data_IF_081530699748
#
_entry.id   IF_081530699748
#
_cell.length_a   1.000
_cell.length_b   1.000
_cell.length_c   1.000
_cell.angle_alpha   90.00
_cell.angle_beta   90.00
_cell.angle_gamma   90.00
#
_symmetry.space_group_name_H-M   'P 1'
#
loop_
_entity.id
_entity.type
_entity.pdbx_description
1 polymer ?
#
# COMPACT_ATOMS: atom_id res chain seq x y z
N UNK A 1 -28.83 -1.67 -19.07
CA UNK A 1 -27.87 -2.61 -18.04
C UNK A 1 -27.24 -3.99 -18.49
N UNK A 2 -26.22 -3.91 -18.72
CA UNK A 2 -25.63 -5.11 -19.52
C UNK A 2 -25.57 -5.39 -17.61
N UNK A 3 -26.69 -6.83 -17.80
CA UNK A 3 -26.37 -8.10 -16.22
C UNK A 3 -24.52 -8.10 -16.19
N UNK A 4 -24.35 -8.20 -15.09
CA UNK A 4 -23.20 -8.35 -14.41
C UNK A 4 -23.26 -10.22 -14.30
N UNK A 5 -22.43 -10.72 -14.52
CA UNK A 5 -22.25 -12.35 -15.05
C UNK A 5 -22.84 -12.70 -13.30
N UNK A 6 -23.86 -13.29 -12.91
CA UNK A 6 -24.52 -13.79 -11.86
C UNK A 6 -23.30 -14.88 -11.31
N UNK A 7 -22.38 -14.36 -10.67
CA UNK A 7 -21.56 -15.33 -9.72
C UNK A 7 -22.80 -15.54 -8.62
N UNK A 8 -22.43 -16.80 -8.40
CA UNK A 8 -23.43 -17.60 -7.85
C UNK A 8 -23.27 -17.10 -6.17
N UNK A 9 -24.07 -17.22 -5.30
CA UNK A 9 -23.77 -16.98 -3.66
C UNK A 9 -22.80 -18.00 -3.26
N UNK A 10 -22.88 -18.90 -4.17
CA UNK A 10 -21.27 -20.13 -3.16
C UNK A 10 -19.80 -19.38 -3.79
N UNK A 11 -20.12 -18.70 -4.47
CA UNK A 11 -18.62 -18.31 -5.12
C UNK A 11 -17.90 -17.59 -4.46
N UNK A 12 -18.65 -16.34 -3.77
CA UNK A 12 -18.40 -14.94 -3.20
C UNK A 12 -17.92 -15.49 -1.92
N UNK A 13 -18.41 -16.19 -1.10
CA UNK A 13 -17.97 -16.51 0.30
C UNK A 13 -16.54 -17.26 0.25
N UNK A 14 -16.59 -18.33 -0.53
CA UNK A 14 -15.48 -18.84 -0.74
C UNK A 14 -14.12 -17.98 -1.21
N UNK A 15 -14.55 -17.17 -2.33
CA UNK A 15 -13.49 -15.72 -2.26
C UNK A 15 -13.10 -15.49 -1.19
N UNK A 16 -13.73 -14.19 -0.25
CA UNK A 16 -13.49 -14.17 0.75
C UNK A 16 -13.11 -14.66 2.18
N UNK A 17 -13.12 -15.86 1.77
CA UNK A 17 -12.83 -16.83 2.54
C UNK A 17 -11.02 -17.35 2.51
N UNK A 18 -11.19 -17.61 1.17
CA UNK A 18 -9.65 -17.09 0.74
C UNK A 18 -9.21 -16.39 0.83
N UNK A 19 -9.56 -14.80 0.48
CA UNK A 19 -8.67 -14.11 1.08
C UNK A 19 -8.83 -13.79 2.75
N UNK A 20 -9.07 -14.43 3.22
CA UNK A 20 -8.55 -14.51 5.05
C UNK A 20 -9.34 -14.27 5.57
N UNK A 21 -10.56 -14.46 5.66
CA UNK A 21 -12.17 -14.17 5.84
C UNK A 21 -12.84 -15.30 6.62
N UNK A 22 -11.70 -16.37 6.89
CA UNK A 22 -11.94 -17.56 7.42
C UNK A 22 -13.20 -17.39 8.54
N UNK A 23 -13.37 -16.97 9.54
CA UNK A 23 -14.47 -16.13 10.43
C UNK A 23 -15.58 -15.70 10.16
N UNK A 24 -16.19 -15.45 8.88
CA UNK A 24 -17.16 -14.50 8.13
C UNK A 24 -18.88 -15.41 8.84
N UNK A 25 -18.46 -16.81 8.45
CA UNK A 25 -19.73 -17.59 9.06
C UNK A 25 -20.03 -17.64 10.62
N UNK A 26 -18.94 -17.20 11.37
CA UNK A 26 -19.27 -17.52 12.53
C UNK A 26 -20.10 -15.99 13.24
N UNK A 27 -20.06 -15.14 12.59
CA UNK A 27 -20.63 -13.75 12.81
C UNK A 27 -21.79 -14.14 13.37
N UNK A 28 -22.68 -13.89 14.12
CA UNK A 28 -24.16 -13.96 14.29
C UNK A 28 -24.66 -12.66 14.49
N UNK A 29 -24.25 -11.62 14.05
CA UNK A 29 -24.33 -9.72 14.22
C UNK A 29 -24.67 -9.04 15.56
N UNK A 30 -23.96 -9.67 16.35
CA UNK A 30 -24.19 -8.71 18.32
C UNK A 30 -23.67 -7.69 17.93
N UNK A 31 -22.44 -7.20 17.17
CA UNK A 31 -22.32 -5.71 17.18
C UNK A 31 -21.32 -5.35 18.20
N UNK A 32 -20.75 -5.98 19.04
CA UNK A 32 -19.32 -5.87 19.81
C UNK A 32 -18.47 -5.57 19.19
N UNK A 33 -17.91 -5.25 17.79
CA UNK A 33 -16.89 -5.10 17.02
C UNK A 33 -17.75 -3.69 16.29
N UNK A 34 -18.65 -3.07 17.02
CA UNK A 34 -18.88 -1.45 16.38
C UNK A 34 -19.10 -1.22 17.46
N UNK A 35 -19.39 -1.39 19.16
CA UNK A 35 -19.45 -1.11 19.98
C UNK A 35 -18.07 -0.64 20.68
N UNK A 36 -17.28 -1.47 20.58
CA UNK A 36 -15.55 -1.36 21.16
C UNK A 36 -14.63 -0.51 20.05
N UNK A 37 -14.86 -0.07 19.08
CA UNK A 37 -14.39 0.51 17.69
C UNK A 37 -14.23 2.05 18.65
N UNK A 38 -12.93 2.36 18.62
CA UNK A 38 -12.83 3.98 19.20
C UNK A 38 -12.89 4.81 17.83
N UNK A 39 -13.34 4.41 16.54
CA UNK A 39 -13.43 5.17 15.26
C UNK A 39 -14.93 5.26 15.01
N UNK A 40 -15.90 4.53 15.68
CA UNK A 40 -17.01 4.30 15.36
C UNK A 40 -17.97 5.37 16.50
N UNK A 41 -17.33 6.21 16.74
CA UNK A 41 -18.02 7.00 17.97
C UNK A 41 -17.75 8.62 16.63
N UNK A 42 -16.63 8.71 16.32
CA UNK A 42 -16.42 9.70 15.06
C UNK A 42 -17.44 9.19 13.95
N UNK A 43 -17.57 8.37 13.39
CA UNK A 43 -17.73 7.93 12.43
C UNK A 43 -19.30 7.01 11.89
N UNK A 44 -20.49 6.65 11.24
CA UNK A 44 -21.80 6.12 11.59
C UNK A 44 -21.17 5.13 10.43
N UNK A 45 -20.73 4.42 11.04
CA UNK A 45 -20.18 2.85 10.77
C UNK A 45 -20.76 1.94 11.04
N UNK A 46 -21.18 0.67 10.21
CA UNK A 46 -21.71 -0.70 11.02
C UNK A 46 -20.84 -1.80 10.20
N UNK A 47 -20.26 -2.49 11.21
CA UNK A 47 -19.12 -3.46 10.83
C UNK A 47 -20.27 -5.13 10.31
N UNK A 48 -21.32 -4.83 11.19
CA UNK A 48 -22.29 -5.65 11.00
C UNK A 48 -23.51 -5.75 10.13
N UNK A 49 -23.69 -4.66 9.01
CA UNK A 49 -23.84 -4.14 8.01
C UNK A 49 -22.96 -5.15 6.50
N UNK A 50 -22.33 -4.45 6.65
CA UNK A 50 -20.67 -4.99 6.01
C UNK A 50 -20.62 -6.34 5.79
N UNK A 51 -20.36 -7.30 6.94
CA UNK A 51 -20.59 -8.49 6.97
C UNK A 51 -21.52 -9.48 6.88
N UNK A 52 -22.68 -8.89 7.27
CA UNK A 52 -23.82 -9.61 6.66
C UNK A 52 -24.16 -9.52 4.85
N UNK A 53 -23.50 -8.53 4.46
CA UNK A 53 -23.49 -8.09 3.11
C UNK A 53 -22.76 -9.18 2.17
N UNK A 54 -21.43 -9.31 2.90
CA UNK A 54 -20.65 -10.36 2.63
C UNK A 54 -21.40 -12.03 2.74
N UNK A 55 -21.98 -11.86 3.93
CA UNK A 55 -22.74 -13.48 3.95
C UNK A 55 -24.01 -13.52 2.95
N UNK A 56 -24.54 -12.46 2.35
CA UNK A 56 -25.88 -12.78 2.05
C UNK A 56 -25.08 -12.70 0.28
N UNK A 57 -23.87 -12.73 -0.34
CA UNK A 57 -23.32 -12.49 -1.09
C UNK A 57 -24.05 -11.46 -2.31
N UNK A 58 -23.98 -9.89 -1.55
CA UNK A 58 -24.56 -9.01 -1.86
C UNK A 58 -23.30 -8.13 -2.57
N UNK A 59 -23.10 -8.80 -3.65
CA UNK A 59 -21.57 -8.20 -4.33
C UNK A 59 -21.86 -6.40 -4.84
N UNK A 60 -23.26 -6.17 -5.26
CA UNK A 60 -23.53 -4.54 -5.38
C UNK A 60 -23.47 -3.71 -4.42
N UNK A 61 -24.36 -4.20 -3.41
CA UNK A 61 -23.54 -3.58 -1.57
C UNK A 61 -22.15 -3.13 -0.98
N UNK A 62 -21.60 -4.54 -1.67
CA UNK A 62 -20.53 -4.42 -1.03
C UNK A 62 -19.18 -3.29 -2.00
N UNK A 63 -19.54 -3.36 -3.09
CA UNK A 63 -18.73 -3.02 -3.91
C UNK A 63 -18.78 -1.46 -3.52
N UNK A 64 -19.76 -0.79 -2.80
CA UNK A 64 -20.30 0.52 -2.53
C UNK A 64 -19.72 1.21 -1.16
N UNK A 65 -19.18 -0.08 0.15
CA UNK A 65 -19.52 -0.03 1.14
C UNK A 65 -18.36 0.75 1.67
N UNK A 66 -18.49 1.62 2.54
CA UNK A 66 -17.04 2.42 2.44
C UNK A 66 -16.44 1.82 3.77
N UNK A 67 -16.65 0.98 4.77
CA UNK A 67 -16.32 0.64 5.99
C UNK A 67 -15.59 -0.11 6.16
N UNK A 68 -14.90 -1.34 4.98
CA UNK A 68 -14.12 -1.81 4.82
C UNK A 68 -12.46 -1.10 4.87
N UNK A 69 -12.25 0.22 4.18
CA UNK A 69 -11.62 0.92 3.91
C UNK A 69 -11.36 1.96 4.62
N UNK A 70 -12.70 2.27 5.59
CA UNK A 70 -12.38 3.32 6.41
C UNK A 70 -11.95 2.54 8.10
N UNK A 71 -11.88 1.55 8.06
CA UNK A 71 -11.34 0.34 9.08
C UNK A 71 -9.97 0.04 9.13
N UNK A 72 -9.24 0.71 10.65
CA UNK A 72 -7.46 0.82 10.31
C UNK A 72 -6.59 -0.86 10.75
N UNK A 73 -7.90 -1.75 10.95
CA UNK A 73 -7.22 -2.89 10.99
C UNK A 73 -6.99 -2.96 12.40
N UNK A 74 -6.58 -1.77 13.92
CA UNK A 74 -5.80 -1.99 14.79
C UNK A 74 -6.16 -3.26 15.80
N UNK A 75 -7.23 -3.95 15.65
CA UNK A 75 -7.42 -5.00 16.27
C UNK A 75 -8.59 -5.59 17.31
N UNK A 76 -9.14 -4.58 18.04
CA UNK A 76 -9.73 -4.37 19.29
C UNK A 76 -11.14 -5.01 19.44
N UNK A 77 -11.35 -5.20 18.00
CA UNK A 77 -12.67 -5.91 17.83
C UNK A 77 -12.45 -7.72 17.52
N UNK A 78 -11.14 -8.11 17.64
CA UNK A 78 -11.27 -9.48 17.83
C UNK A 78 -11.45 -10.18 19.01
N UNK A 79 -10.77 -9.34 20.36
CA UNK A 79 -11.21 -9.78 21.65
C UNK A 79 -12.28 -10.01 22.26
N UNK A 80 -12.67 -8.29 21.50
CA UNK A 80 -14.36 -8.55 22.02
C UNK A 80 -15.38 -9.16 20.94
N UNK A 81 -14.72 -10.18 20.13
CA UNK A 81 -15.57 -10.67 19.39
C UNK A 81 -16.33 -11.91 20.39
N UNK A 82 -17.51 -12.45 20.74
CA UNK A 82 -17.41 -13.78 21.52
C UNK A 82 -17.94 -14.70 21.01
N UNK A 83 -17.53 -15.40 19.38
CA UNK A 83 -18.05 -16.21 18.65
C UNK A 83 -16.21 -16.15 17.91
N UNK A 84 -15.04 -15.59 18.42
CA UNK A 84 -13.95 -16.02 17.43
C UNK A 84 -14.17 -15.78 16.25
N UNK A 85 -14.93 -14.69 15.71
CA UNK A 85 -15.24 -14.49 14.28
C UNK A 85 -13.78 -13.82 13.45
N UNK A 86 -13.02 -13.29 14.24
CA UNK A 86 -12.18 -12.25 13.25
C UNK A 86 -12.57 -11.13 13.06
N UNK A 87 -13.35 -10.04 13.30
CA UNK A 87 -13.95 -9.33 12.36
C UNK A 87 -12.66 -8.20 11.92
N UNK A 88 -11.55 -8.60 12.47
CA UNK A 88 -10.61 -7.36 11.76
C UNK A 88 -10.05 -8.06 10.45
N UNK A 89 -9.79 -9.30 10.69
CA UNK A 89 -8.98 -9.92 9.03
C UNK A 89 -10.70 -10.12 8.22
N UNK A 90 -12.02 -10.14 8.84
CA UNK A 90 -12.86 -10.09 7.87
C UNK A 90 -12.97 -8.80 7.39
N UNK A 91 -12.89 -7.81 7.32
CA UNK A 91 -12.70 -6.80 7.19
C UNK A 91 -10.95 -6.41 5.93
N UNK A 92 -10.07 -7.09 6.63
CA UNK A 92 -9.41 -6.61 5.79
C UNK A 92 -9.51 -7.77 4.47
N UNK A 93 -9.99 -9.00 4.44
CA UNK A 93 -10.22 -9.83 3.28
C UNK A 93 -11.21 -9.03 2.40
N UNK A 94 -12.28 -7.94 3.23
CA UNK A 94 -13.43 -7.31 2.22
C UNK A 94 -12.59 -6.44 1.21
N UNK A 95 -11.67 -5.36 1.81
CA UNK A 95 -10.69 -4.77 1.27
C UNK A 95 -10.26 -5.17 0.32
N UNK A 96 -9.68 -6.32 0.00
CA UNK A 96 -8.43 -7.47 -0.64
C UNK A 96 -10.00 -7.50 -1.82
N UNK A 97 -10.93 -8.03 -1.49
CA UNK A 97 -12.12 -8.41 -2.43
C UNK A 97 -12.70 -7.35 -3.08
N UNK A 98 -12.90 -5.90 -2.45
CA UNK A 98 -13.55 -4.72 -3.05
C UNK A 98 -12.29 -4.60 -4.13
N UNK A 99 -10.86 -4.53 -3.49
CA UNK A 99 -10.09 -4.42 -5.01
C UNK A 99 -10.06 -4.96 -6.66
N UNK A 100 -10.29 -5.89 -5.86
CA UNK A 100 -10.95 -7.17 -7.35
C UNK A 100 -11.93 -6.18 -8.14
N UNK A 101 -12.60 -5.90 -7.78
CA UNK A 101 -14.24 -5.66 -8.37
C UNK A 101 -13.76 -4.28 -8.63
N UNK A 102 -12.95 -3.03 -8.17
CA UNK A 102 -12.05 -2.00 -8.77
C UNK A 102 -11.31 -1.90 -10.01
N UNK A 103 -10.36 -2.83 -9.76
CA UNK A 103 -9.65 -3.24 -11.58
C UNK A 103 -10.70 -3.71 -12.22
N UNK A 104 -10.72 -3.49 -13.53
CA UNK A 104 -11.07 -3.27 -14.72
C UNK A 104 -10.28 -4.39 -15.97
N UNK A 105 -8.83 -4.13 -15.69
CA UNK A 105 -7.87 -4.98 -16.04
C UNK A 105 -8.09 -6.97 -15.59
N UNK A 106 -8.62 -7.53 -14.32
CA UNK A 106 -8.77 -8.16 -13.47
C UNK A 106 -7.09 -8.83 -13.04
N UNK A 107 -6.31 -8.09 -13.56
CA UNK A 107 -4.69 -8.26 -12.83
C UNK A 107 -4.80 -8.26 -10.89
N UNK A 108 -5.51 -7.33 -10.41
CA UNK A 108 -5.76 -7.55 -8.91
C UNK A 108 -6.64 -8.94 -8.42
N UNK A 109 -7.37 -9.48 -9.45
CA UNK A 109 -8.29 -10.61 -9.15
C UNK A 109 -6.85 -11.83 -9.02
N UNK A 110 -6.35 -12.13 -10.17
CA UNK A 110 -4.72 -12.76 -10.19
C UNK A 110 -4.23 -12.43 -9.02
N UNK A 111 -3.90 -11.24 -9.09
CA UNK A 111 -2.60 -11.06 -7.35
C UNK A 111 -3.38 -11.46 -6.58
N UNK A 112 -4.27 -11.26 -6.01
CA UNK A 112 -4.91 -11.22 -4.52
C UNK A 112 -4.66 -12.91 -4.23
N UNK A 113 -5.22 -13.83 -5.36
CA UNK A 113 -5.76 -14.85 -5.59
C UNK A 113 -4.80 -15.82 -5.67
N UNK A 114 -3.04 -15.38 -6.29
CA UNK A 114 -2.33 -16.17 -6.81
C UNK A 114 -1.84 -16.54 -5.02
N UNK A 115 -1.24 -18.11 -5.49
CA UNK A 115 0.02 -18.45 -4.20
C UNK A 115 0.99 -17.39 -4.26
N UNK A 116 2.09 -17.43 -3.27
CA UNK A 116 3.06 -16.49 -2.76
C UNK A 116 4.32 -17.14 -3.88
N UNK A 117 4.60 -18.36 -4.11
CA UNK A 117 5.03 -18.79 -5.01
C UNK A 117 4.73 -18.47 -6.30
N UNK A 118 3.77 -18.49 -6.89
CA UNK A 118 3.27 -17.31 -8.32
C UNK A 118 3.89 -16.35 -8.55
N UNK A 119 3.31 -15.44 -7.48
CA UNK A 119 3.52 -14.15 -7.19
C UNK A 119 5.39 -13.90 -7.40
N UNK A 120 6.15 -14.19 -6.35
CA UNK A 120 7.76 -14.59 -6.39
C UNK A 120 8.08 -14.57 -8.09
N UNK A 121 7.52 -16.11 -8.72
CA UNK A 121 8.17 -16.41 -9.89
C UNK A 121 7.26 -15.05 -10.74
N UNK A 122 6.51 -14.37 -11.13
CA UNK A 122 6.29 -13.15 -12.01
C UNK A 122 6.89 -12.36 -11.66
N UNK A 123 7.01 -11.98 -10.37
CA UNK A 123 8.13 -11.24 -10.02
C UNK A 123 9.51 -11.29 -10.41
N UNK A 124 10.05 -12.03 -10.04
CA UNK A 124 11.66 -12.33 -10.72
C UNK A 124 11.70 -12.65 -12.28
N UNK A 125 10.63 -13.21 -12.79
CA UNK A 125 10.30 -12.94 -14.32
C UNK A 125 10.88 -11.60 -14.91
N UNK A 126 9.82 -10.96 -14.13
CA UNK A 126 10.03 -9.22 -14.66
C UNK A 126 11.38 -8.73 -14.33
N UNK A 127 11.67 -9.01 -13.18
CA UNK A 127 12.39 -8.22 -12.92
C UNK A 127 13.97 -8.80 -13.84
N UNK A 128 14.03 -10.09 -14.24
CA UNK A 128 15.06 -10.43 -15.22
C UNK A 128 14.84 -10.14 -16.51
N UNK A 129 13.72 -9.74 -17.33
CA UNK A 129 13.50 -9.34 -18.02
C UNK A 129 14.00 -7.83 -18.44
N UNK A 130 13.65 -6.60 -17.40
CA UNK A 130 14.00 -5.53 -17.34
C UNK A 130 15.64 -5.34 -16.99
N UNK A 131 16.60 -6.49 -15.83
CA UNK A 131 17.93 -6.42 -15.85
C UNK A 131 18.43 -7.02 -17.69
N UNK A 132 17.99 -7.79 -17.89
CA UNK A 132 18.60 -8.48 -19.40
C UNK A 132 18.07 -7.35 -20.33
N UNK A 133 17.14 -6.43 -19.95
CA UNK A 133 16.49 -5.35 -21.29
C UNK A 133 17.41 -4.13 -20.45
N UNK A 134 17.79 -4.11 -20.08
CA UNK A 134 18.85 -2.76 -19.05
C UNK A 134 20.18 -3.24 -19.69
N UNK A 135 20.68 -4.17 -19.26
CA UNK A 135 21.82 -4.95 -20.13
C UNK A 135 22.22 -4.96 -21.55
N UNK A 136 21.33 -4.91 -22.73
CA UNK A 136 21.17 -5.13 -23.65
C UNK A 136 21.20 -4.03 -24.13
N UNK A 137 20.78 -3.00 -23.85
CA UNK A 137 20.39 -1.53 -24.20
C UNK A 137 21.19 -0.73 -23.58
N UNK A 138 21.82 -0.78 -22.45
CA UNK A 138 22.67 0.29 -21.88
C UNK A 138 24.34 0.04 -21.17
N UNK A 139 24.36 -1.28 -21.81
CA UNK A 139 25.66 -1.79 -21.61
C UNK A 139 26.79 -1.14 -22.31
N UNK A 140 26.75 -0.52 -23.23
CA UNK A 140 28.26 0.78 -24.12
C UNK A 140 28.21 1.68 -22.96
N UNK A 141 26.46 2.06 -22.76
CA UNK A 141 27.01 3.55 -21.40
C UNK A 141 27.40 3.40 -20.57
N UNK A 142 27.07 1.92 -19.84
CA UNK A 142 27.68 1.75 -18.52
C UNK A 142 29.18 1.15 -18.34
N UNK A 143 29.63 0.41 -19.88
CA UNK A 143 30.80 0.30 -19.85
C UNK A 143 31.57 1.70 -19.90
N UNK A 144 30.99 2.71 -20.92
CA UNK A 144 31.69 4.09 -21.06
C UNK A 144 32.29 4.69 -19.61
N UNK A 145 30.62 4.91 -18.62
CA UNK A 145 31.08 6.00 -17.24
C UNK A 145 32.19 5.09 -16.48
N UNK A 146 31.63 3.64 -16.44
CA UNK A 146 33.16 2.86 -15.85
C UNK A 146 34.34 2.83 -16.01
N UNK A 147 34.61 2.62 -17.55
CA UNK A 147 36.32 3.06 -17.89
C UNK A 147 36.61 4.37 -17.62
N UNK A 148 35.86 5.50 -17.13
CA UNK A 148 36.25 6.73 -16.33
C UNK A 148 35.69 6.84 -14.94
N UNK A 149 35.66 5.44 -14.18
CA UNK A 149 35.58 5.35 -12.87
C UNK A 149 34.67 6.75 -12.27
N UNK A 150 33.38 6.42 -13.14
CA UNK A 150 32.56 7.42 -12.71
C UNK A 150 31.25 6.66 -12.28
N UNK A 151 30.00 6.72 -11.50
CA UNK A 151 28.98 6.12 -11.26
C UNK A 151 27.61 6.92 -11.84
N UNK A 152 27.08 7.19 -12.79
CA UNK A 152 26.07 8.19 -13.25
C UNK A 152 24.66 7.39 -13.33
N UNK A 153 23.74 8.05 -12.74
CA UNK A 153 22.47 7.90 -12.81
C UNK A 153 22.30 7.76 -14.46
N UNK A 154 22.06 6.72 -15.09
CA UNK A 154 21.92 6.78 -16.94
C UNK A 154 20.84 7.61 -17.44
N UNK A 155 21.05 8.82 -17.59
CA UNK A 155 19.58 9.81 -17.82
C UNK A 155 18.68 8.95 -19.12
N UNK A 156 19.51 8.48 -20.21
CA UNK A 156 18.59 7.38 -21.48
C UNK A 156 17.16 6.78 -20.60
N UNK A 157 17.57 5.96 -19.33
CA UNK A 157 16.52 5.55 -18.43
C UNK A 157 15.59 6.15 -18.09
N UNK A 158 16.14 7.47 -18.04
CA UNK A 158 14.67 8.05 -17.37
C UNK A 158 13.32 8.36 -17.79
N UNK A 159 13.49 8.37 -19.69
CA UNK A 159 11.98 7.88 -20.05
C UNK A 159 11.67 7.14 -20.39
N UNK A 160 12.28 5.96 -19.43
CA UNK A 160 11.20 4.69 -19.55
C UNK A 160 10.45 4.35 -17.99
N UNK A 161 11.84 5.08 -17.21
CA UNK A 161 11.15 5.31 -15.68
C UNK A 161 9.95 6.17 -15.71
N UNK A 162 9.65 7.11 -16.78
CA UNK A 162 8.66 8.23 -16.29
C UNK A 162 7.08 7.46 -16.93
N UNK A 163 7.63 6.97 -18.10
CA UNK A 163 6.65 5.96 -18.95
C UNK A 163 5.80 5.24 -17.60
N UNK A 164 6.73 3.93 -17.35
CA UNK A 164 5.94 3.05 -16.39
C UNK A 164 5.63 3.54 -15.08
N UNK A 165 6.36 4.54 -14.95
CA UNK A 165 5.37 5.35 -13.44
C UNK A 165 3.69 5.92 -14.14
N UNK A 166 3.86 6.67 -15.02
CA UNK A 166 2.57 7.31 -15.85
C UNK A 166 1.66 6.21 -15.83
N UNK A 167 2.11 5.04 -16.43
CA UNK A 167 1.36 4.11 -16.97
C UNK A 167 0.40 3.55 -15.58
N UNK A 168 1.53 3.58 -14.19
CA UNK A 168 1.22 2.69 -13.17
C UNK A 168 0.25 3.98 -12.55
N UNK A 169 0.52 4.59 -12.21
CA UNK A 169 -0.44 6.02 -11.77
C UNK A 169 -1.87 6.11 -12.56
N UNK A 170 -1.94 5.63 -13.90
CA UNK A 170 -3.35 5.81 -14.67
C UNK A 170 -3.67 4.63 -14.21
N UNK A 171 -3.15 3.49 -14.36
CA UNK A 171 -4.10 2.36 -14.14
C UNK A 171 -4.61 2.69 -12.59
N UNK A 172 -3.57 3.04 -11.72
CA UNK A 172 -4.26 2.93 -10.53
C UNK A 172 -5.18 4.29 -9.95
N UNK A 173 -5.19 5.69 -11.19
CA UNK A 173 -5.96 6.77 -10.68
C UNK A 173 -7.22 6.00 -11.55
N UNK A 174 -7.06 5.28 -12.67
CA UNK A 174 -8.27 4.22 -13.72
C UNK A 174 -9.82 3.68 -12.46
N UNK A 175 -8.73 2.91 -12.12
CA UNK A 175 -9.36 1.99 -10.96
C UNK A 175 -9.59 2.75 -9.51
N UNK A 176 -8.98 3.84 -8.95
CA UNK A 176 -9.81 4.74 -7.93
C UNK A 176 -10.91 5.33 -8.65
N UNK A 177 -11.20 5.85 -9.47
CA UNK A 177 -12.22 6.70 -9.71
C UNK A 177 -13.54 5.60 -10.48
N UNK A 178 -12.91 4.37 -10.88
CA UNK A 178 -14.21 3.41 -10.39
C UNK A 178 -14.39 2.95 -9.31
N UNK A 179 -13.96 3.03 -8.63
CA UNK A 179 -14.10 2.95 -6.76
C UNK A 179 -14.57 4.35 -6.48
N UNK A 180 -14.43 5.12 -7.17
CA UNK A 180 -15.13 6.99 -6.82
C UNK A 180 -16.77 6.67 -6.83
N UNK A 181 -16.70 5.96 -8.55
CA UNK A 181 -18.18 5.57 -8.94
C UNK A 181 -19.32 5.16 -8.26
N UNK A 182 -18.40 4.02 -8.28
CA UNK A 182 -19.48 2.90 -7.31
C UNK A 182 -19.63 3.17 -5.93
N UNK A 183 -19.25 4.24 -5.23
CA UNK A 183 -19.60 4.39 -3.91
C UNK A 183 -20.16 5.89 -4.18
N UNK A 184 -20.61 5.98 -5.00
CA UNK A 184 -21.76 7.54 -5.19
C UNK A 184 -21.33 8.74 -6.34
N UNK A 185 -19.97 8.81 -6.36
CA UNK A 185 -19.57 9.72 -7.49
C UNK A 185 -19.81 11.41 -7.53
N UNK A 186 -19.87 11.75 -6.47
CA UNK A 186 -20.26 13.33 -5.83
C UNK A 186 -21.75 13.11 -5.72
N UNK A 187 -22.69 12.47 -5.89
CA UNK A 187 -23.85 12.18 -5.41
C UNK A 187 -24.10 12.42 -3.86
N UNK A 188 -25.05 13.29 -3.59
CA UNK A 188 -25.56 13.47 -1.73
C UNK A 188 -24.72 14.27 -1.07
N UNK A 189 -23.46 14.98 -1.58
CA UNK A 189 -22.93 15.37 -0.69
C UNK A 189 -23.21 16.89 0.20
N UNK A 190 -23.12 17.03 1.57
CA UNK A 190 -23.69 17.58 2.26
C UNK A 190 -22.60 18.83 2.45
N UNK A 191 -21.57 18.91 2.02
CA UNK A 191 -20.23 19.67 2.55
C UNK A 191 -19.41 19.75 1.42
N UNK A 192 -18.34 21.26 1.45
CA UNK A 192 -17.44 21.41 0.77
C UNK A 192 -16.42 20.50 0.67
N UNK A 193 -15.67 20.95 -0.37
CA UNK A 193 -14.08 20.15 -0.50
C UNK A 193 -13.48 20.33 0.82
N UNK A 194 -13.22 21.60 0.84
CA UNK A 194 -12.02 22.28 1.76
C UNK A 194 -13.01 21.88 3.19
N UNK A 195 -13.87 21.60 3.12
CA UNK A 195 -14.66 21.56 4.81
C UNK A 195 -14.35 19.63 4.65
N UNK A 196 -14.39 18.95 3.94
CA UNK A 196 -13.99 17.46 4.10
C UNK A 196 -12.84 17.31 4.06
N UNK A 197 -12.17 18.07 3.64
CA UNK A 197 -10.81 17.93 4.10
C UNK A 197 -9.82 18.13 5.28
N UNK A 198 -11.10 19.32 5.73
CA UNK A 198 -10.32 20.11 7.39
C UNK A 198 -10.91 18.25 8.33
N UNK A 199 -12.06 18.08 7.92
CA UNK A 199 -12.39 16.88 9.00
C UNK A 199 -11.87 15.62 8.76
N UNK A 200 -11.29 14.94 7.68
CA UNK A 200 -10.66 13.99 7.30
C UNK A 200 -9.24 14.15 8.00
N UNK A 201 -8.57 15.28 7.92
CA UNK A 201 -7.12 15.56 8.35
C UNK A 201 -7.30 15.73 9.93
N UNK A 202 -8.46 16.27 10.78
CA UNK A 202 -8.44 16.73 12.41
C UNK A 202 -9.06 15.19 12.80
N UNK A 203 -9.95 14.15 12.17
CA UNK A 203 -9.91 12.94 12.47
C UNK A 203 -9.05 11.92 12.13
N UNK A 204 -8.03 12.34 11.15
CA UNK A 204 -7.09 11.31 11.42
C UNK A 204 -5.99 11.95 12.17
N UNK A 205 -5.44 13.17 12.62
CA UNK A 205 -4.70 13.00 13.66
C UNK A 205 -4.85 13.14 14.83
N UNK A 206 -6.53 13.40 15.12
CA UNK A 206 -6.69 12.71 16.56
C UNK A 206 -6.66 11.29 16.58
N UNK A 207 -7.07 10.34 15.74
CA UNK A 207 -7.13 8.80 15.53
C UNK A 207 -5.57 8.72 16.06
N UNK A 208 -4.48 8.92 15.06
CA UNK A 208 -3.23 8.79 15.02
C UNK A 208 -2.64 8.88 16.60
N UNK A 209 -2.99 9.77 16.82
CA UNK A 209 -2.31 10.57 18.41
C UNK A 209 -2.95 9.72 19.05
N UNK A 210 -4.46 9.18 19.47
CA UNK A 210 -4.68 7.94 20.37
C UNK A 210 -4.24 7.02 20.52
N UNK A 211 -4.05 6.82 19.06
CA UNK A 211 -3.14 5.51 18.94
C UNK A 211 -1.87 4.82 19.37
N UNK A 212 -0.94 6.33 18.80
CA UNK A 212 -0.18 6.23 19.22
C UNK A 212 0.67 6.30 20.88
N UNK A 213 -0.60 6.68 21.76
CA UNK A 213 -0.79 6.56 22.97
C UNK A 213 -0.22 4.55 23.98
N UNK A 214 -0.69 3.77 22.65
CA UNK A 214 -0.70 2.58 23.45
C UNK A 214 0.39 2.07 22.81
N UNK A 215 1.19 1.48 23.94
CA UNK A 215 2.41 0.63 23.41
C UNK A 215 2.11 0.03 21.67
N UNK A 216 1.79 -1.19 21.94
CA UNK A 216 1.63 -2.15 20.94
C UNK A 216 1.25 -1.12 19.55
N UNK A 217 0.44 -0.38 19.84
CA UNK A 217 -0.57 0.27 18.42
C UNK A 217 0.85 0.85 18.13
N UNK A 218 1.63 1.81 18.88
CA UNK A 218 2.64 3.03 18.84
C UNK A 218 3.77 2.22 17.68
N UNK A 219 4.25 1.20 18.26
CA UNK A 219 5.42 0.18 17.38
C UNK A 219 4.78 0.32 15.80
N UNK A 220 3.50 -0.57 15.77
CA UNK A 220 3.04 -0.48 14.66
C UNK A 220 2.80 0.60 13.47
N UNK A 221 2.54 1.67 13.74
CA UNK A 221 2.03 3.33 13.31
C UNK A 221 3.66 3.82 12.64
N UNK A 222 4.60 3.65 13.70
CA UNK A 222 6.39 3.85 13.36
C UNK A 222 6.57 3.20 12.49
N UNK A 223 6.63 1.54 12.14
CA UNK A 223 7.25 1.20 11.44
C UNK A 223 6.53 1.66 10.20
N UNK A 224 5.03 1.87 9.92
CA UNK A 224 4.10 2.09 8.87
C UNK A 224 4.84 3.42 7.87
N UNK A 225 4.62 4.87 9.47
CA UNK A 225 5.40 6.09 8.96
C UNK A 225 6.47 5.78 8.40
N UNK A 226 7.66 5.33 8.59
CA UNK A 226 8.94 5.05 8.11
C UNK A 226 8.95 4.48 7.02
N UNK A 227 7.90 3.54 6.81
CA UNK A 227 7.84 3.56 5.30
C UNK A 227 7.44 4.78 4.53
N UNK A 228 6.29 5.00 4.73
CA UNK A 228 5.86 6.51 3.98
C UNK A 228 6.24 7.21 3.74
N UNK A 229 7.22 7.76 5.12
CA UNK A 229 8.23 9.07 5.12
C UNK A 229 9.17 8.56 4.16
N UNK A 230 9.76 7.99 4.17
CA UNK A 230 10.84 6.63 3.16
C UNK A 230 10.42 6.89 2.03
N UNK A 231 8.87 6.63 0.98
CA UNK A 231 8.73 7.00 -0.05
C UNK A 231 8.69 8.12 -0.64
N UNK A 232 7.99 9.28 0.71
CA UNK A 232 7.63 10.54 0.20
C UNK A 232 9.08 11.32 -0.41
N UNK A 233 9.79 11.00 0.93
CA UNK A 233 11.02 11.39 0.64
C UNK A 233 11.82 10.84 -1.01
N UNK A 234 12.00 9.76 -1.81
CA UNK A 234 12.39 9.64 -2.45
C UNK A 234 11.52 10.04 -4.34
N UNK A 235 10.65 9.89 -3.69
CA UNK A 235 9.32 10.69 -4.84
C UNK A 235 9.85 11.97 -4.73
N UNK A 236 10.31 12.74 -3.59
CA UNK A 236 10.76 14.39 -3.39
C UNK A 236 12.08 14.59 -4.02
N UNK A 237 12.73 13.34 -3.50
CA UNK A 237 14.04 13.67 -4.74
C UNK A 237 14.33 13.69 -5.91
N UNK A 238 13.61 12.89 -6.33
CA UNK A 238 12.80 12.38 -7.85
C UNK A 238 12.66 13.47 -8.88
N UNK A 239 11.37 14.14 -8.26
CA UNK A 239 11.04 15.38 -8.40
C UNK A 239 11.54 16.97 -8.49
N UNK A 240 12.77 16.85 -7.25
CA UNK A 240 13.31 18.06 -7.21
C UNK A 240 14.21 17.70 -8.56
N UNK A 241 14.81 16.37 -8.60
CA UNK A 241 15.92 16.25 -9.88
C UNK A 241 15.26 16.56 -11.19
N UNK A 242 13.85 16.45 -11.31
CA UNK A 242 13.39 16.42 -12.62
C UNK A 242 12.73 18.13 -13.09
N UNK A 243 12.38 18.93 -11.82
CA UNK A 243 12.47 20.23 -11.92
C UNK A 243 13.43 20.80 -11.72
N UNK A 244 14.84 20.84 -11.04
CA UNK A 244 16.06 21.52 -11.02
C UNK A 244 16.82 20.31 -10.88
N UNK A 245 17.49 19.65 -11.73
CA UNK A 245 18.80 18.99 -11.55
C UNK A 245 20.25 19.14 -11.19
N UNK A 246 20.47 21.01 -11.08
CA UNK A 246 21.25 21.22 -11.32
C UNK A 246 22.01 21.53 -9.30
N UNK A 247 20.77 21.32 -8.64
CA UNK A 247 20.56 21.37 -6.92
C UNK A 247 21.73 20.26 -6.42
N UNK A 248 21.79 19.10 -7.48
CA UNK A 248 22.86 17.78 -7.18
C UNK A 248 23.72 18.46 -6.72
N UNK A 249 24.37 19.91 -7.46
CA UNK A 249 25.62 19.58 -7.57
C UNK A 249 26.20 21.24 -6.77
N UNK A 250 24.87 22.02 -6.56
CA UNK A 250 25.09 22.82 -5.88
C UNK A 250 25.59 22.75 -4.31
N UNK A 251 26.69 23.65 -3.86
CA UNK A 251 26.80 23.84 -2.51
C UNK A 251 25.53 24.66 -1.84
N UNK A 252 25.43 24.94 -0.44
CA UNK A 252 24.96 23.29 0.49
C UNK A 252 24.18 22.04 -0.23
N UNK A 253 23.24 22.20 -0.75
CA UNK A 253 22.76 21.56 -1.38
C UNK A 253 22.69 20.02 -1.85
N UNK A 254 23.78 19.58 -2.07
CA UNK A 254 24.22 18.50 -2.66
C UNK A 254 24.70 17.71 -1.69
N UNK A 255 25.04 18.34 -0.55
CA UNK A 255 25.75 17.21 0.90
C UNK A 255 23.64 16.96 1.47
N UNK A 256 22.71 17.93 1.38
CA UNK A 256 21.68 17.53 1.90
C UNK A 256 20.57 16.95 1.32
N UNK A 257 21.06 16.65 -0.44
CA UNK A 257 20.38 15.78 -1.14
C UNK A 257 20.98 14.16 -0.69
N UNK A 258 22.58 14.59 -0.52
CA UNK A 258 23.60 12.67 -0.16
C UNK A 258 22.76 12.24 1.04
N UNK A 259 22.55 13.40 1.98
CA UNK A 259 22.16 13.18 3.24
C UNK A 259 20.96 12.54 3.42
N UNK A 260 20.07 13.23 2.42
CA UNK A 260 18.10 12.48 2.35
C UNK A 260 18.22 11.24 2.01
N UNK A 261 18.90 10.90 0.40
CA UNK A 261 19.17 9.71 -0.12
C UNK A 261 19.12 8.72 1.06
N UNK A 262 20.09 9.04 1.74
CA UNK A 262 20.42 7.85 3.03
C UNK A 262 19.12 7.97 3.87
N UNK A 263 18.80 8.70 4.69
CA UNK A 263 17.55 9.00 5.50
C UNK A 263 16.39 8.02 4.48
N UNK A 264 16.08 7.92 3.30
CA UNK A 264 14.93 7.65 2.42
C UNK A 264 15.39 5.81 2.35
N UNK A 265 16.51 5.88 2.27
CA UNK A 265 16.84 4.18 2.25
C UNK A 265 16.58 3.55 3.63
N UNK A 266 17.72 4.13 4.63
CA UNK A 266 17.13 3.17 5.93
C UNK A 266 15.59 3.29 6.27
N UNK A 267 14.99 4.39 6.26
CA UNK A 267 13.63 4.69 6.70
C UNK A 267 12.98 3.17 5.98
N UNK A 268 12.89 2.67 4.86
CA UNK A 268 12.75 1.95 4.09
C UNK A 268 12.96 1.15 4.45
N UNK A 269 14.40 0.64 4.95
CA UNK A 269 14.82 -0.54 5.10
C UNK A 269 14.22 -1.02 6.86
N UNK A 270 14.66 -0.14 7.75
CA UNK A 270 14.03 -0.02 8.73
C UNK A 270 12.68 -0.80 9.24
N UNK A 271 11.86 0.32 7.99
CA UNK A 271 10.83 0.80 8.31
C UNK A 271 9.64 -0.88 7.68
N UNK A 272 10.82 -1.55 6.53
CA UNK A 272 9.91 -2.84 5.80
C UNK A 272 10.40 -4.01 6.51
N UNK A 273 11.76 -3.96 7.04
CA UNK A 273 13.00 -4.97 7.76
C UNK A 273 12.20 -5.64 9.09
N UNK A 274 12.04 -4.42 10.05
CA UNK A 274 11.27 -4.93 11.41
C UNK A 274 10.16 -5.55 11.24
N UNK A 275 8.95 -4.73 10.54
CA UNK A 275 7.69 -6.03 10.42
C UNK A 275 7.89 -7.53 9.86
N UNK A 276 9.00 -7.68 8.86
CA UNK A 276 9.08 -8.41 7.88
C UNK A 276 9.78 -9.65 8.98
N UNK A 277 11.00 -9.13 9.90
CA UNK A 277 11.30 -10.50 10.82
C UNK A 277 10.60 -10.53 12.06
N UNK A 278 9.90 -9.44 12.04
CA UNK A 278 8.87 -10.15 13.49
C UNK A 278 7.68 -11.15 12.92
N UNK A 279 7.43 -10.90 11.70
CA UNK A 279 6.57 -12.16 11.32
C UNK A 279 7.16 -13.35 10.47
N UNK A 280 8.53 -13.06 10.51
CA UNK A 280 8.87 -14.87 10.52
C UNK A 280 9.52 -15.09 11.93
N UNK A 281 9.33 -13.99 12.94
CA UNK A 281 9.83 -14.74 14.41
C UNK A 281 8.85 -15.96 14.93
N UNK A 282 9.08 -17.11 15.38
CA UNK A 282 8.27 -17.95 16.38
C UNK A 282 8.60 -17.51 17.50
N UNK A 283 9.15 -16.21 18.06
CA UNK A 283 8.79 -15.90 19.45
C UNK A 283 7.56 -15.49 20.00
N UNK A 284 7.34 -15.81 20.97
CA UNK A 284 6.20 -15.70 22.16
C UNK A 284 5.72 -14.26 22.57
N UNK A 285 7.05 -13.78 22.59
CA UNK A 285 7.23 -11.96 22.71
C UNK A 285 6.63 -11.48 21.65
N UNK A 286 6.57 -11.77 20.86
CA UNK A 286 6.10 -11.06 19.37
C UNK A 286 4.90 -10.77 19.63
N UNK A 287 3.98 -9.68 19.38
CA UNK A 287 2.63 -9.34 19.47
C UNK A 287 1.91 -10.10 18.09
N UNK A 288 0.80 -10.58 18.45
CA UNK A 288 -0.10 -11.55 18.11
C UNK A 288 -0.26 -11.17 16.50
N UNK A 289 -0.72 -9.69 16.19
CA UNK A 289 -0.52 -8.98 14.82
C UNK A 289 0.39 -9.35 13.82
N UNK A 290 1.31 -9.40 14.12
CA UNK A 290 2.72 -10.01 13.18
C UNK A 290 2.23 -11.39 12.91
N UNK A 291 1.68 -11.88 13.65
CA UNK A 291 1.46 -13.74 13.56
C UNK A 291 0.02 -13.92 12.52
N UNK A 292 -1.25 -13.08 12.38
CA UNK A 292 -2.00 -13.27 12.20
C UNK A 292 -2.14 -12.51 10.74
N UNK A 293 -1.77 -10.82 10.40
CA UNK A 293 -2.49 -10.55 8.84
C UNK A 293 -1.29 -10.73 8.09
N UNK A 294 -0.70 -12.38 7.75
CA UNK A 294 0.04 -12.64 6.70
C UNK A 294 -0.46 -13.31 5.30
N UNK A 295 -1.25 -12.16 4.74
CA UNK A 295 -1.81 -12.90 3.55
C UNK A 295 -0.55 -12.20 2.66
N UNK A 296 -0.42 -13.36 1.32
CA UNK A 296 0.31 -13.23 0.50
C UNK A 296 1.17 -12.13 -0.09
N UNK A 297 -0.03 -10.94 -0.22
CA UNK A 297 0.12 -9.48 -0.92
C UNK A 297 1.07 -8.96 0.17
N UNK A 298 0.64 -9.08 1.68
CA UNK A 298 1.41 -8.64 2.60
C UNK A 298 3.06 -9.09 2.29
N UNK A 299 3.29 -9.68 2.36
CA UNK A 299 4.74 -10.69 2.01
C UNK A 299 5.33 -10.18 0.77
N UNK A 300 5.20 -9.74 -0.47
CA UNK A 300 5.24 -9.41 -1.40
C UNK A 300 5.65 -8.11 -1.75
N UNK A 301 4.48 -7.41 -0.79
CA UNK A 301 4.40 -5.65 -0.57
C UNK A 301 5.68 -5.25 0.45
N UNK A 302 6.03 -5.95 1.60
CA UNK A 302 7.37 -6.09 2.59
C UNK A 302 8.01 -6.09 1.50
N UNK A 303 8.64 -6.99 0.84
CA UNK A 303 9.47 -7.73 0.67
C UNK A 303 10.37 -6.67 -0.55
N UNK A 304 8.95 -6.23 -1.46
CA UNK A 304 9.84 -4.60 -2.60
C UNK A 304 9.86 -3.58 -1.86
N UNK A 305 9.50 -3.27 -1.15
CA UNK A 305 9.74 -1.94 -0.27
C UNK A 305 11.07 -2.32 0.45
N UNK A 306 11.64 -3.08 1.14
CA UNK A 306 12.85 -3.91 1.93
C UNK A 306 14.10 -4.08 0.69
N UNK A 307 13.75 -4.56 -0.76
CA UNK A 307 14.53 -4.47 -1.06
C UNK A 307 15.06 -3.45 -1.67
N UNK A 308 13.67 -2.57 -2.61
CA UNK A 308 14.11 -0.95 -2.61
C UNK A 308 15.31 0.06 -1.95
N UNK A 309 14.43 -0.56 -0.77
CA UNK A 309 15.50 0.32 0.05
C UNK A 309 16.71 0.08 0.01
N UNK A 310 16.72 -1.81 0.46
CA UNK A 310 18.38 -1.90 0.46
C UNK A 310 19.35 -1.63 -1.03
N UNK A 311 18.95 -2.04 -1.79
CA UNK A 311 19.29 -1.75 -3.15
C UNK A 311 19.82 -0.54 -3.43
N UNK A 312 18.77 0.59 -3.23
CA UNK A 312 19.20 1.82 -3.18
C UNK A 312 20.10 2.00 -2.06
N UNK A 313 20.02 1.93 -0.70
CA UNK A 313 21.28 2.27 0.15
C UNK A 313 22.42 1.41 -0.10
N UNK A 314 23.01 0.48 -0.71
CA UNK A 314 23.59 -0.18 -1.31
C UNK A 314 24.34 0.47 -2.37
N UNK A 315 23.73 0.81 -3.16
CA UNK A 315 23.85 1.82 -4.26
C UNK A 315 25.06 2.80 -4.07
N UNK A 316 24.07 3.48 -2.86
CA UNK A 316 24.50 4.99 -2.54
C UNK A 316 26.17 4.71 -1.89
N UNK A 317 26.20 3.87 -0.99
CA UNK A 317 27.44 3.15 -0.40
C UNK A 317 28.79 2.93 -1.38
N UNK A 318 28.17 1.78 -1.88
CA UNK A 318 29.60 1.93 -3.22
C UNK A 318 29.71 2.87 -4.05
N UNK A 319 28.86 3.45 -4.29
CA UNK A 319 29.30 5.19 -5.15
C UNK A 319 30.09 5.29 -4.33
N UNK A 320 29.80 5.87 -2.51
CA UNK A 320 30.44 6.96 -1.98
C UNK A 320 32.26 6.52 -1.64
N UNK A 321 32.07 4.86 -1.28
CA UNK A 321 33.11 4.42 -1.41
C UNK A 321 34.03 3.80 -3.15
N UNK A 322 33.36 4.62 -3.93
CA UNK A 322 33.96 4.56 -4.94
C UNK A 322 34.30 2.89 -5.78
N UNK A 323 33.38 2.30 -5.51
CA UNK A 323 33.59 0.59 -6.07
C UNK A 323 32.06 0.79 -7.08
N UNK A 324 32.83 1.65 -8.70
CA UNK A 324 32.02 1.53 -9.17
C UNK A 324 31.13 0.62 -10.15
N UNK A 325 31.83 -0.47 -10.42
CA UNK A 325 31.05 -1.78 -10.54
C UNK A 325 29.88 -2.36 -9.97
N UNK A 326 30.30 -2.43 -8.78
CA UNK A 326 29.38 -2.74 -7.83
C UNK A 326 28.62 -1.78 -7.42
N UNK A 327 28.50 -0.19 -7.90
CA UNK A 327 27.58 0.80 -7.97
C UNK A 327 26.47 0.17 -9.06
N UNK A 328 26.93 0.41 -10.45
CA UNK A 328 26.02 -0.61 -11.38
C UNK A 328 25.57 -1.87 -11.50
N UNK A 329 25.99 -2.71 -10.49
CA UNK A 329 25.49 -4.06 -10.88
C UNK A 329 24.02 -3.80 -9.33
N UNK A 330 24.66 -3.40 -8.48
CA UNK A 330 23.12 -2.97 -7.55
C UNK A 330 22.11 -1.54 -8.08
N UNK A 331 22.61 -0.88 -9.17
CA UNK A 331 21.37 0.11 -10.18
C UNK A 331 20.61 -0.88 -11.05
N UNK A 332 21.49 -1.72 -11.44
CA UNK A 332 20.72 -2.40 -12.59
C UNK A 332 19.84 -3.40 -11.46
N UNK A 333 20.10 -3.93 -10.81
CA UNK A 333 19.41 -4.76 -9.80
C UNK A 333 18.06 -4.15 -8.92
N UNK A 334 18.25 -2.99 -8.54
CA UNK A 334 17.39 -1.63 -8.64
C UNK A 334 16.90 -1.28 -9.22
N UNK A 335 16.84 -0.98 -10.40
CA UNK A 335 15.57 -1.10 -11.03
C UNK A 335 14.89 -1.99 -12.17
N UNK A 336 15.77 -3.15 -11.82
CA UNK A 336 14.63 -4.79 -11.91
C UNK A 336 13.71 -5.05 -11.03
N UNK A 337 14.24 -4.42 -10.12
CA UNK A 337 12.96 -4.77 -9.11
C UNK A 337 12.07 -3.09 -8.89
N UNK A 338 12.61 -1.99 -9.13
CA UNK A 338 11.61 -1.34 -9.29
C UNK A 338 10.36 -1.18 -10.25
N UNK A 339 10.79 -1.48 -11.71
CA UNK A 339 9.90 -1.40 -12.42
C UNK A 339 9.04 -2.70 -12.37
N UNK A 340 9.11 -3.95 -12.18
CA UNK A 340 8.01 -5.22 -11.24
C UNK A 340 6.60 -4.33 -10.05
N UNK A 341 7.91 -3.71 -9.37
CA UNK A 341 6.96 -2.64 -8.57
C UNK A 341 5.86 -1.90 -8.74
N UNK A 342 6.20 -1.29 -9.85
CA UNK A 342 5.54 -0.27 -10.44
C UNK A 342 4.21 -0.63 -10.96
N UNK A 343 4.72 -2.10 -12.02
CA UNK A 343 3.30 -2.60 -12.82
C UNK A 343 2.67 -3.17 -12.21
N UNK A 344 2.81 -4.12 -11.14
CA UNK A 344 1.81 -5.19 -10.37
C UNK A 344 1.93 -4.50 -9.09
N UNK A 345 2.29 -4.09 -8.25
CA UNK A 345 2.38 -4.14 -6.58
C UNK A 345 1.70 -2.55 -6.67
N UNK A 346 2.11 -1.30 -7.23
CA UNK A 346 1.20 0.00 -7.22
C UNK A 346 -0.24 -0.14 -7.72
N UNK A 347 -0.60 -0.33 -8.95
CA UNK A 347 -1.89 -0.92 -9.72
C UNK A 347 -2.67 -1.57 -8.35
N UNK A 348 -2.34 -2.46 -8.39
CA UNK A 348 -3.19 -3.84 -8.19
C UNK A 348 -2.92 -4.36 -6.84
N UNK A 349 -1.80 -4.25 -6.16
CA UNK A 349 -1.14 -5.14 -5.21
C UNK A 349 -1.40 -4.05 -3.67
N UNK A 350 -0.99 -4.32 -2.80
CA UNK A 350 -1.67 -3.75 -1.64
C UNK A 350 -1.49 -2.24 -1.59
N UNK A 351 -0.77 -1.47 -2.51
CA UNK A 351 -0.12 -0.10 -2.20
C UNK A 351 -1.25 0.82 -2.81
N UNK A 352 -2.44 -0.18 -3.36
CA UNK A 352 -3.57 0.77 -4.13
C UNK A 352 -4.44 1.68 -3.01
N UNK A 353 -3.97 0.90 -1.82
CA UNK A 353 -4.85 1.15 -0.41
C UNK A 353 -4.44 3.05 0.22
N UNK A 354 -3.37 3.25 -0.58
CA UNK A 354 -3.36 4.95 -0.55
C UNK A 354 -4.23 5.52 -1.20
N UNK A 355 -5.04 5.28 -2.41
CA UNK A 355 -5.77 5.77 -2.96
C UNK A 355 -7.47 5.49 -2.69
N UNK A 356 -7.20 4.08 -2.17
CA UNK A 356 -8.71 3.94 -2.35
C UNK A 356 -8.94 4.43 -0.72
N UNK A 357 -8.37 4.24 0.15
CA UNK A 357 -8.37 5.26 1.90
C UNK A 357 -8.44 6.57 1.60
N UNK A 358 -8.01 7.23 0.70
CA UNK A 358 -8.33 8.52 0.12
C UNK A 358 -9.13 8.80 -0.07
N UNK A 359 -10.16 8.26 -1.29
CA UNK A 359 -10.94 8.13 -2.13
C UNK A 359 -12.10 8.08 -0.56
N UNK A 360 -11.89 6.64 0.32
CA UNK A 360 -13.37 6.27 0.84
C UNK A 360 -13.01 7.26 2.08
N UNK A 361 -12.38 8.12 2.74
CA UNK A 361 -12.45 8.66 3.53
C UNK A 361 -12.69 10.57 3.23
N UNK A 362 -12.43 10.91 1.74
CA UNK A 362 -13.22 11.63 1.51
C UNK A 362 -14.66 11.94 1.28
N UNK A 363 -15.17 10.74 0.12
CA UNK A 363 -16.77 10.37 0.32
C UNK A 363 -17.33 10.37 1.20
N UNK A 364 -16.90 10.16 2.60
CA UNK A 364 -17.12 9.80 3.58
C UNK A 364 -17.43 10.97 4.31
N UNK A 365 -16.74 12.14 4.30
CA UNK A 365 -16.97 12.94 4.82
C UNK A 365 -17.72 14.28 4.17
N UNK A 366 -17.86 14.14 3.03
CA UNK A 366 -18.80 14.55 1.52
C UNK A 366 -20.51 14.04 2.28
N UNK A 367 -20.38 13.04 2.73
CA UNK A 367 -21.57 12.95 2.52
C UNK A 367 -21.85 12.39 3.98
N UNK A 368 -21.16 13.54 4.96
CA UNK A 368 -21.28 13.43 6.56
C UNK A 368 -21.15 12.12 7.39
N UNK A 369 -20.48 11.18 6.67
CA UNK A 369 -20.23 10.04 7.50
C UNK A 369 -19.66 10.08 8.80
N UNK A 370 -18.37 11.19 8.03
CA UNK A 370 -17.70 11.63 9.34
C UNK A 370 -18.14 12.37 10.23
N UNK A 371 -17.77 12.42 11.54
CA UNK A 371 -18.03 13.42 12.13
C UNK A 371 -17.16 14.29 12.78
N UNK A 372 -17.15 15.71 11.88
CA UNK A 372 -16.40 16.66 12.35
C UNK A 372 -16.75 17.03 13.85
N UNK A 373 -15.70 16.00 14.57
CA UNK A 373 -16.25 16.64 16.02
C UNK A 373 -17.38 16.04 16.47
N UNK A 374 -17.35 15.03 17.65
CA UNK A 374 -17.92 15.33 18.75
C UNK A 374 -17.36 16.47 19.45
N UNK A 375 -17.59 17.52 19.47
CA UNK A 375 -17.40 18.73 20.56
C UNK A 375 -18.58 19.71 20.39
N UNK A 376 -19.74 19.69 21.50
CA UNK A 376 -20.36 20.66 22.28
C UNK A 376 -20.65 21.73 21.47
#
# INVERSE_FOLDING_TARGET
MKATPYISFKDINKEIIELGGKGIFKCYQCGSCTATCAIAEGMFISFRRVIKYAQLGFVDKLQKDLVPWLCNVHGDCIEACPRDANPCEILASLRRYQSTLYDWTGISKWWYFSSLKKKLLVTFILSMISIVGLLSIFYSSIMNYLSKNVFVNLPEILPIGILLTVLSLGLLASNGYRMYKFVGGGKDYVISFFESFKRVLRFWIKSENDALKISDKRIRILEHMFILAGIILYILLVLIYLIYPAIYSIYPFAYVIMASRYVAALLLVVGAGLPFVKRLSNSPKIHWYYKMFRHSTDWISLGYVFVIGLTGLLMNIFNDLNVYFMSYVIYVLHIGVVFPFLLLEVPFGKHNHWLYKSIANYVSARKGFIRGEILE
#
